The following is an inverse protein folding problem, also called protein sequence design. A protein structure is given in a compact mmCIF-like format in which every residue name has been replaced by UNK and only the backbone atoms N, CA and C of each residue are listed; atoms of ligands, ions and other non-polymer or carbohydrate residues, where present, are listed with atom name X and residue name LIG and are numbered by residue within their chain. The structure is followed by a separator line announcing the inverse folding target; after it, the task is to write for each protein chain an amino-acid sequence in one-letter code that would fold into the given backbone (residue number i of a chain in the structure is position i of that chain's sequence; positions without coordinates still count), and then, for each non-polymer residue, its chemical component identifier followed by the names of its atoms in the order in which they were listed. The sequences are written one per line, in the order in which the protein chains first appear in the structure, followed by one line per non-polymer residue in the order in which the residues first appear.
data_IF_954664634819
#
_entry.id   IF_954664634819
#
_cell.length_a   1.000
_cell.length_b   1.000
_cell.length_c   1.000
_cell.angle_alpha   90.00
_cell.angle_beta   90.00
_cell.angle_gamma   90.00
#
_symmetry.space_group_name_H-M   'P 1'
#
loop_
_entity.id
_entity.type
_entity.pdbx_description
1 polymer ?
#
# COMPACT_ATOMS: atom_id res chain seq x y z
N UNK A 1 33.70 -77.18 27.57
CA UNK A 1 33.86 -75.87 26.32
C UNK A 1 32.79 -76.06 25.27
N UNK A 2 32.89 -74.87 24.75
CA UNK A 2 32.19 -74.65 23.87
C UNK A 2 30.58 -73.40 23.61
N UNK A 3 31.18 -72.15 23.27
CA UNK A 3 30.24 -71.17 23.65
C UNK A 3 28.64 -71.25 22.85
N UNK A 4 27.52 -69.89 23.38
CA UNK A 4 27.33 -68.88 23.01
C UNK A 4 25.82 -68.80 23.30
N UNK A 5 25.71 -67.66 23.61
CA UNK A 5 24.43 -66.74 23.09
C UNK A 5 22.55 -67.46 23.28
N UNK A 6 22.47 -66.19 24.07
CA UNK A 6 21.26 -65.06 23.96
C UNK A 6 20.62 -64.35 25.27
N UNK A 7 20.86 -62.92 24.64
CA UNK A 7 20.71 -62.17 25.77
C UNK A 7 19.04 -61.72 26.51
N UNK A 8 19.14 -60.97 27.54
CA UNK A 8 18.53 -59.66 27.56
C UNK A 8 19.07 -58.59 28.31
N UNK A 9 19.27 -57.51 27.16
CA UNK A 9 17.86 -56.02 27.11
C UNK A 9 17.88 -55.71 28.94
N UNK A 10 18.61 -54.60 28.85
CA UNK A 10 18.04 -53.00 29.82
C UNK A 10 19.04 -52.07 29.18
N UNK A 11 18.39 -50.91 28.36
CA UNK A 11 18.61 -50.06 27.88
C UNK A 11 18.66 -48.73 29.16
N UNK A 12 19.89 -48.23 29.44
CA UNK A 12 19.98 -46.89 30.78
C UNK A 12 19.40 -45.66 29.92
N UNK A 13 18.88 -45.38 30.42
CA UNK A 13 18.24 -44.12 30.35
C UNK A 13 18.81 -42.10 30.63
N UNK A 14 18.66 -41.65 29.27
CA UNK A 14 18.90 -39.75 29.54
C UNK A 14 19.88 -39.02 30.43
N UNK A 15 20.38 -38.21 29.49
CA UNK A 15 20.24 -36.66 29.78
C UNK A 15 20.68 -35.88 28.54
N UNK A 16 19.48 -35.53 27.35
CA UNK A 16 19.99 -34.92 26.61
C UNK A 16 19.37 -33.18 27.26
N UNK A 17 20.34 -32.85 27.60
CA UNK A 17 20.24 -31.55 27.89
C UNK A 17 19.32 -30.56 26.51
N UNK A 18 18.41 -30.50 26.64
CA UNK A 18 17.43 -29.42 25.58
C UNK A 18 18.00 -27.95 25.99
N UNK A 19 19.07 -27.58 25.19
CA UNK A 19 18.93 -26.07 25.25
C UNK A 19 17.84 -25.62 24.01
N UNK A 20 16.79 -24.75 24.70
CA UNK A 20 16.23 -24.00 24.45
C UNK A 20 16.88 -22.95 23.29
N UNK A 21 17.48 -23.24 22.16
CA UNK A 21 17.88 -22.14 21.20
C UNK A 21 16.21 -21.18 21.06
N UNK A 22 16.52 -20.18 22.11
CA UNK A 22 15.33 -19.51 21.47
C UNK A 22 15.98 -18.73 20.75
N UNK A 23 15.81 -19.20 19.51
CA UNK A 23 16.08 -18.38 17.99
C UNK A 23 14.85 -16.96 17.92
N UNK A 24 15.05 -15.88 18.70
CA UNK A 24 14.70 -14.41 18.45
C UNK A 24 14.30 -14.68 16.86
N UNK A 25 13.26 -14.94 16.42
CA UNK A 25 12.97 -15.13 15.08
C UNK A 25 12.71 -13.57 14.47
N UNK A 26 14.03 -13.31 13.73
CA UNK A 26 13.43 -12.14 12.69
C UNK A 26 13.26 -12.73 11.36
N UNK A 27 11.82 -13.04 11.75
CA UNK A 27 11.12 -13.87 10.84
C UNK A 27 10.60 -13.09 10.19
N UNK A 28 10.10 -12.60 8.55
CA UNK A 28 9.66 -11.80 7.83
C UNK A 28 8.34 -11.89 7.72
N UNK A 29 7.32 -11.10 8.50
CA UNK A 29 6.20 -10.65 8.18
C UNK A 29 5.69 -10.35 7.17
N UNK A 30 4.65 -11.15 6.20
CA UNK A 30 4.38 -10.95 5.06
C UNK A 30 2.90 -9.97 5.36
N UNK A 31 2.55 -8.69 4.51
CA UNK A 31 1.57 -7.78 4.51
C UNK A 31 0.39 -9.07 3.09
N UNK A 32 -0.97 -9.13 3.72
CA UNK A 32 -1.86 -9.96 2.62
C UNK A 32 -2.79 -8.63 3.22
N UNK A 33 -3.74 -9.18 1.87
CA UNK A 33 -5.51 -8.25 1.88
C UNK A 33 -6.51 -9.21 1.79
N UNK A 34 -7.26 -9.63 2.78
CA UNK A 34 -8.05 -10.70 2.72
C UNK A 34 -9.21 -10.15 1.75
N UNK A 35 -10.60 -11.18 1.06
CA UNK A 35 -11.37 -11.04 0.18
C UNK A 35 -12.10 -9.88 0.14
N UNK A 36 -12.60 -9.25 1.65
CA UNK A 36 -13.26 -8.31 2.04
C UNK A 36 -12.39 -6.98 2.38
N UNK A 37 -10.81 -7.33 2.07
CA UNK A 37 -10.17 -6.23 1.78
C UNK A 37 -9.45 -5.63 2.65
N UNK A 38 -9.08 -6.30 3.86
CA UNK A 38 -8.82 -5.97 5.44
C UNK A 38 -7.42 -6.26 5.65
N UNK A 39 -6.13 -5.18 5.57
CA UNK A 39 -4.96 -5.88 5.26
C UNK A 39 -4.57 -6.73 6.59
N UNK A 40 -3.87 -7.85 6.03
CA UNK A 40 -3.65 -9.05 7.68
C UNK A 40 -2.12 -8.81 7.76
N UNK A 41 -1.30 -9.25 8.54
CA UNK A 41 0.31 -9.58 8.05
C UNK A 41 0.07 -10.91 8.52
N UNK A 42 1.07 -12.12 7.72
CA UNK A 42 0.56 -13.20 7.88
C UNK A 42 2.06 -13.39 8.81
N UNK A 43 1.98 -14.76 9.87
CA UNK A 43 3.32 -14.93 10.10
C UNK A 43 3.61 -16.49 9.43
N UNK A 44 4.95 -17.25 10.17
CA UNK A 44 5.51 -17.63 9.17
C UNK A 44 4.60 -19.46 10.02
N UNK A 45 4.56 -19.37 11.36
CA UNK A 45 4.10 -20.80 11.71
C UNK A 45 2.21 -20.75 11.30
N UNK A 46 1.58 -19.56 10.11
CA UNK A 46 0.44 -19.89 9.52
C UNK A 46 -0.96 -18.80 10.15
N UNK A 47 -0.36 -18.78 11.36
CA UNK A 47 -1.24 -17.42 12.11
C UNK A 47 -1.07 -15.92 11.07
N UNK A 48 -2.17 -15.37 11.86
CA UNK A 48 -2.28 -14.26 11.19
C UNK A 48 -3.35 -13.23 12.13
N UNK A 49 -2.59 -11.86 12.18
CA UNK A 49 -3.74 -10.56 12.96
C UNK A 49 -4.28 -9.30 11.66
N UNK A 50 -4.74 -8.54 12.20
CA UNK A 50 -5.72 -7.82 10.84
C UNK A 50 -4.32 -6.41 11.67
N UNK A 51 -3.89 -6.09 10.28
CA UNK A 51 -2.82 -5.21 10.64
C UNK A 51 -3.51 -3.37 11.08
N UNK A 52 -3.20 -3.38 11.82
CA UNK A 52 -3.77 -2.28 12.79
C UNK A 52 -3.18 -0.94 11.57
N UNK A 53 -3.69 -0.90 10.72
CA UNK A 53 -3.95 0.51 9.93
C UNK A 53 -3.56 2.37 9.89
N UNK A 54 -2.23 1.69 10.61
CA UNK A 54 -1.32 2.84 10.90
C UNK A 54 0.39 2.97 10.52
N UNK A 55 0.30 3.15 9.29
CA UNK A 55 2.05 3.43 8.98
C UNK A 55 1.56 4.83 8.17
N UNK A 56 1.46 5.90 8.88
CA UNK A 56 1.91 7.24 8.20
C UNK A 56 3.07 7.16 7.92
N UNK A 57 3.49 7.38 6.53
CA UNK A 57 4.72 7.74 6.05
C UNK A 57 5.05 9.06 6.98
N UNK A 58 6.19 9.10 8.02
CA UNK A 58 6.32 10.21 8.58
C UNK A 58 6.23 11.54 7.89
N UNK A 59 5.91 12.44 8.58
CA UNK A 59 5.68 13.73 7.71
C UNK A 59 7.19 14.26 6.58
N UNK A 60 7.24 14.32 5.56
CA UNK A 60 8.78 14.19 4.88
C UNK A 60 8.81 15.42 5.34
N UNK A 61 10.47 15.57 5.49
CA UNK A 61 11.10 17.34 6.18
C UNK A 61 10.90 17.89 4.85
N UNK A 62 10.89 17.51 3.79
CA UNK A 62 10.86 17.75 2.42
C UNK A 62 9.73 17.52 1.48
N UNK A 63 8.77 18.58 0.98
CA UNK A 63 8.17 17.93 -0.20
C UNK A 63 8.96 17.76 -1.44
N UNK A 64 8.94 16.63 -2.15
CA UNK A 64 9.82 15.95 -3.57
C UNK A 64 8.65 16.99 -4.04
N UNK A 65 7.38 16.56 -4.25
CA UNK A 65 6.52 17.08 -4.75
C UNK A 65 5.79 16.30 -6.18
N UNK A 66 6.69 14.53 -6.40
CA UNK A 66 6.13 13.45 -7.14
C UNK A 66 5.33 12.51 -6.47
N UNK A 67 5.19 12.80 -5.18
CA UNK A 67 4.37 11.48 -4.52
C UNK A 67 3.59 12.07 -3.52
N UNK A 68 2.34 11.84 -3.23
CA UNK A 68 1.34 12.23 -3.13
C UNK A 68 0.17 11.45 -2.53
N UNK A 69 -0.26 11.32 -1.19
CA UNK A 69 -1.87 10.81 -1.39
C UNK A 69 -2.49 11.54 -1.05
N UNK A 70 -4.06 11.21 -1.77
CA UNK A 70 -4.98 11.86 -2.32
C UNK A 70 -6.31 11.37 -1.53
N UNK A 71 -7.08 12.05 -0.24
CA UNK A 71 -8.06 11.45 0.11
C UNK A 71 -9.98 12.44 -0.39
N UNK A 72 -10.38 12.01 -1.25
CA UNK A 72 -11.40 12.33 -1.73
C UNK A 72 -12.96 11.81 -0.68
N UNK A 73 -13.01 13.11 -0.61
CA UNK A 73 -14.45 13.07 0.35
C UNK A 73 -14.38 11.99 1.47
N UNK A 74 -13.25 12.20 1.63
CA UNK A 74 -13.29 11.31 3.52
C UNK A 74 -13.56 9.18 3.31
N UNK A 75 -13.52 9.27 1.95
CA UNK A 75 -14.51 7.75 1.60
C UNK A 75 -12.83 7.10 0.99
N UNK A 76 -12.36 7.53 -0.17
CA UNK A 76 -11.19 6.98 -1.01
C UNK A 76 -10.04 7.41 -0.82
N UNK A 77 -8.82 7.29 -0.56
CA UNK A 77 -7.21 7.26 -0.41
C UNK A 77 -7.01 6.47 -1.87
N UNK A 78 -6.00 7.18 -2.37
CA UNK A 78 -5.23 7.12 -3.47
C UNK A 78 -3.65 7.92 -3.11
N UNK A 79 -2.86 6.61 -3.41
CA UNK A 79 -1.64 6.71 -3.51
C UNK A 79 -0.79 7.05 -4.74
N UNK A 80 0.02 7.97 -5.31
CA UNK A 80 0.60 8.30 -6.33
C UNK A 80 2.02 8.66 -6.17
N UNK A 81 2.66 7.35 -7.00
CA UNK A 81 3.85 8.28 -7.04
C UNK A 81 4.64 8.34 -8.45
N UNK A 82 5.88 9.53 -8.73
CA UNK A 82 5.79 9.91 -9.76
C UNK A 82 4.84 9.60 -10.89
N UNK A 83 3.52 10.22 -10.27
CA UNK A 83 2.33 10.20 -11.36
C UNK A 83 1.70 8.72 -11.65
N UNK A 84 1.85 7.99 -11.12
CA UNK A 84 1.10 6.52 -11.20
C UNK A 84 0.68 6.05 -9.68
N UNK A 85 -0.46 5.38 -9.88
CA UNK A 85 -1.09 4.93 -8.61
C UNK A 85 -0.52 3.90 -8.26
N UNK A 86 -0.48 4.02 -7.33
CA UNK A 86 0.63 2.45 -6.54
C UNK A 86 -0.23 1.93 -5.46
N UNK A 87 -1.01 2.49 -4.58
CA UNK A 87 -2.00 2.02 -3.94
C UNK A 87 -3.19 2.71 -4.02
N UNK A 88 -4.16 1.98 -3.46
CA UNK A 88 -5.35 2.61 -3.17
C UNK A 88 -6.40 2.11 -1.71
N UNK A 89 -6.97 3.04 -1.23
CA UNK A 89 -8.16 1.66 -0.05
C UNK A 89 -9.47 2.70 -0.05
N UNK A 90 -10.55 1.98 0.50
CA UNK A 90 -11.34 2.77 0.96
C UNK A 90 -11.63 2.66 2.21
N UNK A 91 -12.00 3.86 2.97
CA UNK A 91 -12.63 4.28 4.35
C UNK A 91 -13.96 4.07 4.22
N UNK A 92 -14.42 2.53 5.12
CA UNK A 92 -15.84 2.04 5.44
C UNK A 92 -16.17 1.91 6.54
N UNK A 93 -17.21 2.26 7.55
CA UNK A 93 -17.32 2.09 8.79
C UNK A 93 -16.31 2.06 10.15
N UNK A 94 -15.43 3.21 9.33
CA UNK A 94 -14.20 3.68 10.31
C UNK A 94 -12.69 2.27 10.14
N UNK A 95 -13.46 1.20 8.95
CA UNK A 95 -12.28 0.26 8.36
C UNK A 95 -11.92 1.00 7.35
N UNK A 96 -10.23 0.50 7.20
CA UNK A 96 -9.68 0.94 6.02
C UNK A 96 -9.50 -0.45 4.89
N UNK A 97 -10.02 -0.53 3.91
CA UNK A 97 -10.03 -1.51 3.21
C UNK A 97 -9.38 -1.34 2.07
N UNK A 98 -8.79 -2.63 1.10
CA UNK A 98 -7.73 -2.07 0.59
C UNK A 98 -7.98 -3.14 -0.85
N UNK A 99 -7.24 -3.11 -1.97
CA UNK A 99 -7.19 -3.74 -2.99
C UNK A 99 -5.49 -4.42 -3.37
N UNK A 100 -5.33 -5.41 -3.95
CA UNK A 100 -3.99 -5.84 -4.18
C UNK A 100 -3.52 -5.26 -5.76
N UNK A 101 -4.56 -4.67 -6.31
CA UNK A 101 -4.56 -4.21 -7.65
C UNK A 101 -4.29 -4.88 -8.51
N UNK A 102 -4.50 -6.37 -8.15
CA UNK A 102 -4.30 -7.66 -9.12
C UNK A 102 -5.54 -7.79 -10.18
N UNK A 103 -6.54 -7.22 -10.03
CA UNK A 103 -7.80 -7.58 -10.93
C UNK A 103 -8.55 -8.68 -10.49
N UNK A 104 -8.21 -9.22 -9.55
CA UNK A 104 -9.18 -9.99 -8.29
C UNK A 104 -9.92 -9.71 -7.53
N UNK A 105 -10.19 -8.59 -7.26
CA UNK A 105 -11.16 -8.21 -6.23
C UNK A 105 -11.92 -7.11 -7.04
N UNK A 106 -13.51 -6.91 -6.97
CA UNK A 106 -14.52 -6.39 -7.95
C UNK A 106 -15.04 -5.46 -6.96
N UNK A 107 -14.81 -5.72 -5.92
CA UNK A 107 -15.70 -4.44 -4.96
C UNK A 107 -15.05 -4.51 -3.73
N UNK A 108 -14.85 -3.59 -3.05
CA UNK A 108 -14.62 -3.13 -1.80
C UNK A 108 -15.60 -2.33 -0.75
N UNK A 109 -16.12 -2.97 0.11
CA UNK A 109 -17.36 -2.64 0.74
C UNK A 109 -18.51 -1.74 -0.33
N UNK A 110 -19.01 -0.34 -0.16
CA UNK A 110 -19.84 -0.31 -1.49
C UNK A 110 -19.15 -0.04 -3.13
N UNK A 111 -17.89 0.03 -2.74
CA UNK A 111 -17.23 0.73 -3.63
C UNK A 111 -16.75 -0.46 -5.37
N UNK A 112 -17.64 -0.46 -5.92
CA UNK A 112 -17.29 -1.47 -7.98
C UNK A 112 -15.79 -0.73 -7.98
N UNK A 113 -14.82 -1.52 -8.26
CA UNK A 113 -13.51 -1.26 -9.01
C UNK A 113 -13.25 -1.85 -10.34
N UNK A 114 -13.32 -1.05 -11.55
CA UNK A 114 -13.22 -1.69 -12.90
C UNK A 114 -11.74 -1.42 -13.21
N UNK A 115 -11.46 -2.37 -13.72
CA UNK A 115 -10.01 -2.52 -14.43
C UNK A 115 -10.29 -2.56 -16.22
N UNK A 116 -8.91 -1.80 -16.46
CA UNK A 116 -9.13 -1.27 -18.07
C UNK A 116 -8.82 -3.05 -18.79
N UNK A 117 -9.51 -3.60 -19.54
CA UNK A 117 -8.97 -5.03 -19.95
C UNK A 117 -7.39 -5.47 -21.14
N UNK A 118 -7.00 -3.64 -21.53
CA UNK A 118 -6.33 -4.45 -22.40
C UNK A 118 -4.28 -3.75 -21.01
N UNK A 119 -5.13 -2.75 -20.40
CA UNK A 119 -3.65 -2.12 -20.10
C UNK A 119 -3.97 -3.11 -18.52
N UNK A 120 -4.53 -3.38 -17.83
CA UNK A 120 -5.18 -4.35 -16.44
C UNK A 120 -5.06 -3.44 -15.36
N UNK A 121 -4.95 -1.68 -15.67
CA UNK A 121 -5.28 -1.16 -14.57
C UNK A 121 -6.34 -0.54 -14.34
N UNK A 122 -6.22 0.11 -13.10
CA UNK A 122 -8.13 0.82 -12.69
C UNK A 122 -8.36 1.84 -13.19
N UNK A 123 -9.25 1.41 -13.84
CA UNK A 123 -10.15 3.04 -14.54
C UNK A 123 -11.32 3.65 -14.06
N UNK A 124 -12.01 2.63 -12.91
CA UNK A 124 -12.81 3.39 -11.78
C UNK A 124 -12.89 2.93 -10.40
N UNK A 125 -13.02 3.30 -9.86
CA UNK A 125 -13.06 3.17 -8.16
C UNK A 125 -14.29 3.66 -7.71
N UNK A 126 -15.25 3.21 -7.48
CA UNK A 126 -16.92 4.05 -7.14
C UNK A 126 -17.07 4.68 -7.79
N UNK A 127 -17.66 6.21 -7.67
CA UNK A 127 -18.21 6.96 -8.19
C UNK A 127 -16.65 7.80 -9.52
N UNK A 128 -15.61 7.29 -8.47
CA UNK A 128 -14.51 8.12 -9.41
C UNK A 128 -13.30 7.59 -10.42
N UNK A 129 -14.08 7.96 -11.57
CA UNK A 129 -13.21 7.13 -12.82
C UNK A 129 -11.29 7.74 -12.68
N UNK A 130 -10.99 7.20 -13.71
CA UNK A 130 -9.70 7.70 -13.33
C UNK A 130 -8.75 7.91 -14.91
N UNK A 131 -8.32 8.64 -15.54
CA UNK A 131 -8.11 8.87 -16.41
C UNK A 131 -5.97 9.03 -16.50
N UNK A 132 -5.61 8.42 -17.67
CA UNK A 132 -4.63 8.12 -17.67
C UNK A 132 -4.44 9.21 -18.70
N UNK A 133 -2.74 9.97 -18.69
CA UNK A 133 -2.24 10.13 -20.11
C UNK A 133 -1.47 8.95 -20.64
N UNK A 134 -1.91 8.92 -22.55
CA UNK A 134 -1.10 7.96 -23.38
C UNK A 134 0.19 7.71 -23.27
N UNK A 135 0.85 8.52 -23.43
CA UNK A 135 2.02 8.68 -23.97
C UNK A 135 3.06 8.79 -22.66
N UNK A 136 2.63 9.05 -21.09
CA UNK A 136 3.51 9.27 -20.31
C UNK A 136 3.10 7.99 -18.80
N UNK A 137 1.69 7.77 -19.09
CA UNK A 137 1.32 6.80 -18.48
C UNK A 137 0.80 7.54 -16.70
N UNK A 138 1.22 8.81 -16.49
CA UNK A 138 0.61 9.58 -15.37
C UNK A 138 -0.87 9.45 -15.34
N UNK A 139 -1.39 9.87 -14.19
CA UNK A 139 -2.61 10.11 -13.99
C UNK A 139 -2.87 11.64 -14.08
N UNK A 140 -4.06 11.57 -14.92
CA UNK A 140 -4.08 12.73 -15.70
C UNK A 140 -5.35 13.73 -15.09
N UNK A 141 -6.13 12.63 -14.34
CA UNK A 141 -7.59 13.19 -13.81
C UNK A 141 -8.46 12.23 -12.68
N UNK A 142 -8.58 12.33 -11.92
CA UNK A 142 -9.49 11.28 -10.74
C UNK A 142 -10.62 12.09 -10.62
N UNK A 143 -12.08 11.03 -10.67
CA UNK A 143 -13.08 11.67 -10.66
C UNK A 143 -13.58 13.66 -11.41
N UNK A 144 -13.59 14.57 -11.10
CA UNK A 144 -13.65 15.55 -11.46
C UNK A 144 -12.15 16.92 -11.49
N UNK A 145 -10.95 15.93 -10.53
CA UNK A 145 -10.37 16.59 -10.46
C UNK A 145 -8.69 16.52 -11.21
N UNK A 146 -9.08 17.74 -11.98
CA UNK A 146 -7.44 17.06 -12.76
C UNK A 146 -6.30 17.19 -12.16
N UNK A 147 -4.83 16.23 -12.99
CA UNK A 147 -4.10 16.66 -11.74
C UNK A 147 -3.04 16.84 -13.45
N UNK A 148 -1.84 17.99 -12.85
CA UNK A 148 -1.12 18.30 -13.84
C UNK A 148 0.31 18.45 -13.23
N UNK A 149 1.32 18.01 -13.93
CA UNK A 149 2.88 17.89 -13.57
C UNK A 149 3.63 18.94 -14.75
N UNK A 150 4.40 19.69 -13.15
CA UNK A 150 5.68 20.43 -14.02
C UNK A 150 6.14 19.66 -15.17
N UNK A 151 6.47 20.77 -16.81
CA UNK A 151 7.29 19.84 -17.49
C UNK A 151 8.54 19.99 -17.50
N UNK A 152 9.29 20.04 -16.83
CA UNK A 152 10.64 20.11 -16.67
C UNK A 152 10.82 19.35 -15.53
N UNK A 153 10.29 19.49 -14.18
CA UNK A 153 10.62 18.60 -13.24
C UNK A 153 9.84 17.55 -12.59
N UNK A 154 9.05 17.11 -13.71
CA UNK A 154 8.11 16.25 -12.98
C UNK A 154 7.24 15.92 -12.07
N UNK A 155 7.26 17.31 -11.70
CA UNK A 155 6.48 17.49 -9.83
C UNK A 155 5.07 18.04 -10.38
N UNK A 156 3.69 17.16 -9.59
CA UNK A 156 2.67 17.50 -9.48
C UNK A 156 2.86 19.18 -9.42
N UNK A 157 2.13 19.75 -10.47
CA UNK A 157 2.07 21.36 -10.64
C UNK A 157 0.60 21.78 -10.17
N UNK A 158 -0.75 20.75 -10.17
CA UNK A 158 -1.71 20.74 -9.85
C UNK A 158 -3.16 19.95 -9.47
N UNK A 159 -3.65 19.83 -8.59
CA UNK A 159 -4.75 19.18 -8.25
C UNK A 159 -6.01 19.43 -8.28
N UNK A 160 -7.19 19.35 -8.98
CA UNK A 160 -8.47 20.44 -8.74
C UNK A 160 -7.63 21.55 -9.14
N UNK A 161 -8.19 22.70 -8.25
CA UNK A 161 -7.84 23.91 -8.07
C UNK A 161 -6.81 24.13 -7.53
N UNK A 162 -6.34 23.14 -6.69
CA UNK A 162 -5.21 23.93 -6.01
C UNK A 162 -4.00 23.70 -6.89
N UNK A 163 -3.11 24.64 -6.17
CA UNK A 163 -2.13 24.63 -7.53
C UNK A 163 -0.29 25.21 -6.41
N UNK A 164 0.92 24.27 -6.73
CA UNK A 164 1.90 24.05 -6.49
C UNK A 164 2.92 24.57 -7.06
N UNK A 165 3.67 25.57 -6.97
CA UNK A 165 4.86 26.30 -7.68
C UNK A 165 6.12 25.96 -6.25
N UNK A 166 6.87 25.52 -7.40
CA UNK A 166 8.59 25.38 -6.61
C UNK A 166 9.52 26.11 -7.02
N UNK A 167 10.55 26.57 -6.52
CA UNK A 167 11.70 27.21 -6.50
C UNK A 167 12.65 26.30 -7.92
N UNK A 168 12.95 27.42 -9.17
CA UNK A 168 13.64 27.46 -10.14
C UNK A 168 15.20 26.91 -9.54
N UNK A 169 15.58 27.68 -8.47
CA UNK A 169 16.93 27.31 -8.53
C UNK A 169 17.31 26.06 -7.25
N UNK A 170 16.19 25.75 -6.58
CA UNK A 170 16.15 24.80 -4.99
C UNK A 170 15.41 23.79 -5.11
N UNK A 171 14.01 23.91 -6.21
CA UNK A 171 13.53 23.10 -6.21
C UNK A 171 12.27 22.78 -5.55
N UNK A 172 12.45 23.68 -4.27
CA UNK A 172 11.23 23.27 -2.67
C UNK A 172 10.05 23.75 -3.56
N UNK A 173 9.10 23.28 -2.96
CA UNK A 173 7.95 23.52 -2.71
C UNK A 173 7.77 25.06 -2.55
N UNK A 174 7.48 26.36 -2.54
CA UNK A 174 7.47 27.73 -2.18
C UNK A 174 6.29 28.59 -1.82
N UNK A 175 5.46 28.01 -2.89
CA UNK A 175 4.05 28.25 -2.62
C UNK A 175 2.74 27.11 -2.85
N UNK A 176 1.48 27.70 -2.31
CA UNK A 176 0.67 26.80 -2.83
C UNK A 176 -0.63 27.62 -2.75
N UNK A 177 -1.66 27.27 -3.68
CA UNK A 177 -2.54 28.46 -4.13
C UNK A 177 -3.59 27.59 -4.21
N UNK A 178 -5.27 28.08 -4.18
CA UNK A 178 -6.15 27.85 -4.53
C UNK A 178 -6.48 27.15 -3.19
N UNK A 179 -7.92 25.83 -3.57
CA UNK A 179 -8.33 24.84 -2.48
C UNK A 179 -9.18 24.01 -3.45
N UNK A 180 -9.00 22.66 -3.34
CA UNK A 180 -10.05 21.56 -4.02
C UNK A 180 -10.78 21.33 -3.07
N UNK A 181 -11.94 21.26 -2.85
CA UNK A 181 -13.36 20.87 -2.09
C UNK A 181 -12.86 19.62 -1.80
N UNK A 182 -13.43 19.03 -0.76
CA UNK A 182 -13.06 17.40 -0.46
C UNK A 182 -12.09 16.55 -1.34
N UNK A 183 -10.85 16.97 -1.31
CA UNK A 183 -9.70 16.55 -1.31
C UNK A 183 -8.88 16.93 -0.24
N UNK A 184 -8.09 16.14 0.40
CA UNK A 184 -7.03 16.14 1.19
C UNK A 184 -5.42 16.13 0.23
N UNK A 185 -4.94 16.64 0.54
CA UNK A 185 -3.13 16.29 -0.44
C UNK A 185 -2.28 16.44 0.50
N UNK A 186 -2.07 15.12 0.73
CA UNK A 186 -0.47 15.19 1.52
C UNK A 186 0.36 14.30 0.88
N UNK A 187 1.76 15.28 0.52
CA UNK A 187 2.79 14.98 0.05
C UNK A 187 3.59 13.74 1.28
N UNK A 188 4.80 12.71 0.62
CA UNK A 188 5.10 12.23 1.75
C UNK A 188 6.82 11.64 0.37
#
# INVERSE_FOLDING_TARGET
MIENNMKPFYLGLSLLLSTIVSIASVHAQQNAVTDDGRRVILYMDGTWEYALSYERPGRPTEVNGKNVSLRLNDELMIWIEDGKMVDFSVLHDDLRLYDKMDGRLKRIGDFEIEYDFHTERIKRIGPYAIDYDFHTDKIKKIGDYPIKYDFHTDKISQIGNTYFEYSFFNEKLTEVRGHTPGVEINFY
#
